data_IF_549413645758
#
_entry.id   IF_549413645758
#
_cell.length_a   1.000
_cell.length_b   1.000
_cell.length_c   1.000
_cell.angle_alpha   90.00
_cell.angle_beta   90.00
_cell.angle_gamma   90.00
#
_symmetry.space_group_name_H-M   'P 1'
#
loop_
_entity.id
_entity.type
_entity.pdbx_description
1 polymer ?
#
# COMPACT_ATOMS: atom_id res chain seq x y z
N UNK A 1 94.47 -56.67 33.37
CA UNK A 1 93.79 -55.53 32.64
C UNK A 1 92.41 -56.83 33.04
N UNK A 2 91.35 -56.23 33.84
CA UNK A 2 90.20 -57.81 33.10
C UNK A 2 88.90 -57.26 33.60
N UNK A 3 88.01 -57.48 32.16
CA UNK A 3 87.08 -56.86 31.67
C UNK A 3 85.78 -56.99 32.70
N UNK A 4 85.50 -55.91 33.42
CA UNK A 4 84.29 -56.16 33.67
C UNK A 4 82.56 -55.46 32.79
N UNK A 5 82.17 -57.02 32.18
CA UNK A 5 81.21 -56.86 31.33
C UNK A 5 79.45 -56.76 32.56
N UNK A 6 79.31 -55.23 32.46
CA UNK A 6 77.77 -55.13 33.08
C UNK A 6 76.81 -55.90 32.21
N UNK A 7 76.17 -56.65 32.15
CA UNK A 7 74.49 -57.14 31.79
C UNK A 7 73.91 -55.92 32.05
N UNK A 8 73.98 -55.58 31.10
CA UNK A 8 72.18 -54.63 30.79
C UNK A 8 71.30 -55.29 30.99
N UNK A 9 70.55 -55.69 31.33
CA UNK A 9 69.21 -56.59 31.69
C UNK A 9 67.67 -55.64 30.94
N UNK A 10 67.44 -55.67 29.48
CA UNK A 10 66.56 -55.68 29.03
C UNK A 10 65.24 -55.44 29.49
N UNK A 11 64.48 -54.54 29.24
CA UNK A 11 63.61 -54.28 29.92
C UNK A 11 61.76 -55.27 29.27
N UNK A 12 61.07 -55.26 30.53
CA UNK A 12 60.26 -55.95 30.44
C UNK A 12 59.61 -56.30 29.32
N UNK A 13 59.05 -57.22 28.57
CA UNK A 13 57.95 -57.92 27.49
C UNK A 13 56.45 -56.85 28.15
N UNK A 14 55.82 -55.86 27.24
CA UNK A 14 54.78 -55.18 27.75
C UNK A 14 54.08 -56.31 27.16
N UNK A 15 53.31 -56.93 27.95
CA UNK A 15 52.15 -57.88 28.08
C UNK A 15 51.17 -57.14 27.73
N UNK A 16 50.72 -58.00 26.64
CA UNK A 16 49.03 -57.15 25.80
C UNK A 16 47.92 -56.74 26.76
N UNK A 17 47.86 -57.35 27.67
CA UNK A 17 47.00 -57.00 28.96
C UNK A 17 47.39 -55.78 29.05
N UNK A 18 48.55 -55.35 29.61
CA UNK A 18 49.08 -53.79 30.11
C UNK A 18 48.75 -52.88 29.07
N UNK A 19 48.70 -53.29 27.42
CA UNK A 19 48.36 -51.97 26.22
C UNK A 19 46.71 -52.12 26.56
N UNK A 20 46.00 -53.49 26.41
CA UNK A 20 44.73 -53.24 26.70
C UNK A 20 44.10 -52.10 27.92
N UNK A 21 44.84 -52.33 29.10
CA UNK A 21 44.17 -51.82 30.61
C UNK A 21 44.27 -50.30 30.21
N UNK A 22 45.82 -49.89 29.16
CA UNK A 22 46.59 -48.91 29.03
C UNK A 22 45.33 -47.59 28.30
N UNK A 23 44.82 -48.43 26.69
CA UNK A 23 43.62 -48.28 25.97
C UNK A 23 42.63 -47.92 26.62
N UNK A 24 41.55 -49.17 28.01
CA UNK A 24 40.81 -48.66 28.12
C UNK A 24 40.59 -47.40 29.30
N UNK A 25 41.92 -47.03 30.08
CA UNK A 25 42.15 -45.72 30.15
C UNK A 25 41.78 -44.43 29.90
N UNK A 26 42.71 -44.78 28.94
CA UNK A 26 42.47 -43.53 27.56
C UNK A 26 41.60 -43.10 27.05
N UNK A 27 40.51 -43.80 26.96
CA UNK A 27 39.32 -44.22 26.18
C UNK A 27 38.02 -43.44 27.68
N UNK A 28 38.24 -44.35 28.68
CA UNK A 28 37.61 -43.02 29.69
C UNK A 28 37.94 -41.88 29.99
N UNK A 29 39.39 -42.04 29.95
CA UNK A 29 40.02 -39.68 30.08
C UNK A 29 39.27 -39.41 28.80
N UNK A 30 38.90 -39.75 27.76
CA UNK A 30 38.58 -38.87 26.30
C UNK A 30 37.33 -38.73 26.94
N UNK A 31 36.44 -39.32 26.78
CA UNK A 31 34.70 -39.49 27.07
C UNK A 31 34.65 -38.64 28.55
N UNK A 32 35.62 -38.48 29.68
CA UNK A 32 35.36 -37.44 30.40
C UNK A 32 35.60 -36.00 30.06
N UNK A 33 36.47 -35.89 29.48
CA UNK A 33 36.73 -34.93 28.72
C UNK A 33 35.86 -34.63 27.77
N UNK A 34 35.09 -35.06 27.00
CA UNK A 34 34.08 -34.85 25.91
C UNK A 34 32.78 -34.52 27.13
N UNK A 35 32.48 -35.06 28.09
CA UNK A 35 31.26 -35.29 28.86
C UNK A 35 31.72 -33.83 29.60
N UNK A 36 32.67 -33.15 29.99
CA UNK A 36 33.34 -31.86 30.35
C UNK A 36 33.44 -30.29 29.64
N UNK A 37 33.24 -30.99 28.20
CA UNK A 37 33.21 -29.93 27.40
C UNK A 37 31.80 -29.49 26.94
N UNK A 38 30.65 -31.06 26.71
CA UNK A 38 29.36 -30.66 26.42
C UNK A 38 28.72 -29.77 27.35
N UNK A 39 28.96 -30.54 28.99
CA UNK A 39 28.26 -29.74 29.96
C UNK A 39 29.32 -27.90 30.10
N UNK A 40 30.44 -27.91 29.69
CA UNK A 40 31.29 -26.47 29.50
C UNK A 40 30.40 -25.25 28.43
N UNK A 41 29.81 -26.11 27.36
CA UNK A 41 29.14 -25.73 25.56
C UNK A 41 27.99 -25.36 26.07
N UNK A 42 26.66 -26.07 27.27
CA UNK A 42 25.50 -25.86 27.95
C UNK A 42 25.81 -24.58 28.65
N UNK A 43 26.58 -24.56 29.10
CA UNK A 43 26.41 -23.56 30.09
C UNK A 43 27.18 -22.33 29.56
N UNK A 44 28.39 -22.01 28.78
CA UNK A 44 28.77 -21.20 28.38
C UNK A 44 27.69 -20.65 27.63
N UNK A 45 27.49 -19.03 28.06
CA UNK A 45 26.56 -18.47 27.26
C UNK A 45 27.10 -18.53 26.05
N UNK A 46 26.79 -19.14 24.28
CA UNK A 46 26.94 -18.77 23.15
C UNK A 46 26.57 -16.99 22.61
N UNK A 47 28.08 -16.32 22.56
CA UNK A 47 27.71 -14.85 22.58
C UNK A 47 26.94 -15.10 20.66
N UNK A 48 25.74 -14.05 20.79
CA UNK A 48 25.50 -14.53 19.18
C UNK A 48 26.84 -13.66 18.73
N UNK A 49 27.04 -14.62 17.84
CA UNK A 49 27.98 -14.32 16.64
C UNK A 49 27.37 -13.07 15.65
N UNK A 50 27.60 -11.88 15.80
CA UNK A 50 27.06 -10.43 14.81
C UNK A 50 27.64 -10.43 13.84
N UNK A 51 27.97 -11.81 12.95
CA UNK A 51 28.26 -11.56 11.78
C UNK A 51 27.57 -11.37 10.61
N UNK A 52 26.00 -11.48 11.07
CA UNK A 52 24.94 -10.93 10.41
C UNK A 52 24.35 -9.77 10.42
N UNK A 53 24.85 -8.62 11.77
CA UNK A 53 24.30 -7.51 11.04
C UNK A 53 25.16 -6.61 10.38
N UNK A 54 24.12 -6.15 9.40
CA UNK A 54 24.97 -4.81 8.74
C UNK A 54 25.08 -3.70 9.53
N UNK A 55 26.28 -2.77 9.24
CA UNK A 55 26.76 -2.02 9.88
C UNK A 55 25.15 -1.23 9.97
N UNK A 56 25.23 -0.71 11.54
CA UNK A 56 23.86 0.44 11.70
C UNK A 56 23.97 1.36 10.60
N UNK A 57 23.13 1.89 10.16
CA UNK A 57 23.41 3.20 9.31
C UNK A 57 24.05 4.46 9.43
N UNK A 58 25.27 4.61 9.27
CA UNK A 58 25.98 5.74 9.59
C UNK A 58 24.67 6.89 9.40
N UNK A 59 24.29 7.54 10.79
CA UNK A 59 23.95 8.77 10.21
C UNK A 59 24.71 9.72 9.40
N UNK A 60 25.03 9.92 8.29
CA UNK A 60 25.91 11.49 8.05
C UNK A 60 25.07 12.51 8.29
N UNK A 61 26.23 13.04 8.80
CA UNK A 61 25.30 14.80 9.25
C UNK A 61 25.70 15.41 9.15
N UNK A 62 26.46 15.32 7.76
CA UNK A 62 27.72 16.20 6.67
C UNK A 62 25.89 17.35 6.02
N UNK A 63 26.44 18.41 5.90
CA UNK A 63 25.03 19.94 6.04
C UNK A 63 24.57 18.92 4.32
N UNK A 64 25.53 18.71 3.67
CA UNK A 64 25.08 18.21 2.57
C UNK A 64 23.92 17.32 1.97
N UNK A 65 23.27 16.95 3.23
CA UNK A 65 21.77 16.02 3.30
C UNK A 65 20.80 17.08 2.49
N UNK A 66 20.82 18.41 3.79
CA UNK A 66 20.02 19.12 3.35
C UNK A 66 19.76 19.93 1.55
N UNK A 67 21.16 19.94 0.93
CA UNK A 67 21.20 20.29 -0.53
C UNK A 67 20.66 19.24 -1.55
N UNK A 68 20.54 17.90 -0.69
CA UNK A 68 20.27 16.92 -1.84
C UNK A 68 18.72 16.60 -1.87
N UNK A 69 17.92 17.36 -0.77
CA UNK A 69 16.70 17.11 -0.77
C UNK A 69 15.98 18.51 -1.38
N UNK A 70 15.28 18.00 -2.96
CA UNK A 70 15.04 19.11 -3.87
C UNK A 70 13.43 18.73 -3.20
N UNK A 71 12.45 19.31 -2.46
CA UNK A 71 11.01 19.30 -2.41
C UNK A 71 10.03 20.04 -3.87
N UNK A 72 10.95 20.59 -4.79
CA UNK A 72 9.85 20.80 -5.53
C UNK A 72 9.88 20.05 -7.08
N UNK A 73 11.44 19.35 -7.29
CA UNK A 73 11.44 18.27 -8.48
C UNK A 73 11.95 16.84 -7.71
N UNK A 74 10.98 16.58 -6.92
CA UNK A 74 10.93 14.91 -6.59
C UNK A 74 10.65 14.05 -7.63
N UNK A 75 10.57 14.64 -8.90
CA UNK A 75 9.24 13.39 -9.78
C UNK A 75 10.87 12.70 -10.74
N UNK A 76 12.45 13.00 -10.13
CA UNK A 76 12.99 12.40 -11.13
C UNK A 76 13.80 11.75 -10.38
N UNK A 77 13.43 11.55 -9.59
CA UNK A 77 14.38 10.45 -8.29
C UNK A 77 14.25 9.13 -7.91
N UNK A 78 12.61 8.71 -8.87
CA UNK A 78 11.92 7.55 -7.88
C UNK A 78 11.20 6.72 -9.00
N UNK A 79 12.02 6.07 -10.22
CA UNK A 79 11.46 5.38 -11.23
C UNK A 79 10.44 5.99 -12.02
N UNK A 80 10.36 7.74 -11.82
CA UNK A 80 9.23 8.54 -12.44
C UNK A 80 9.24 8.50 -14.01
N UNK A 81 9.94 7.18 -14.16
CA UNK A 81 9.09 7.24 -15.49
C UNK A 81 8.01 7.79 -15.87
N UNK A 82 7.20 9.11 -15.91
CA UNK A 82 5.86 9.38 -16.55
C UNK A 82 5.36 7.96 -17.24
N UNK A 83 4.61 7.00 -16.30
CA UNK A 83 4.65 5.90 -16.88
C UNK A 83 2.97 6.04 -17.38
N UNK A 84 3.23 5.75 -19.02
CA UNK A 84 2.54 6.45 -20.16
C UNK A 84 1.79 4.92 -19.65
N UNK A 85 -0.08 5.46 -19.81
CA UNK A 85 -1.15 4.35 -19.56
C UNK A 85 -1.29 3.75 -20.97
N UNK A 86 -1.13 2.54 -21.28
CA UNK A 86 -0.90 1.36 -22.02
C UNK A 86 -1.96 1.96 -23.81
N UNK A 87 -1.40 2.04 -24.61
CA UNK A 87 -2.88 1.83 -25.60
C UNK A 87 -3.47 1.12 -26.41
N UNK A 88 -3.03 -0.25 -25.74
CA UNK A 88 -3.34 -1.59 -26.38
C UNK A 88 -4.78 -1.83 -26.20
N UNK A 89 -5.93 -2.48 -26.42
CA UNK A 89 -7.39 -3.15 -26.88
C UNK A 89 -7.28 -4.08 -25.49
N UNK A 90 -6.40 -3.90 -24.33
CA UNK A 90 -6.99 -5.09 -23.75
C UNK A 90 -7.23 -4.32 -22.04
N UNK A 91 -7.91 -5.30 -21.39
CA UNK A 91 -9.15 -5.06 -20.41
C UNK A 91 -8.21 -5.80 -19.08
N UNK A 92 -8.11 -5.63 -18.23
CA UNK A 92 -7.82 -5.69 -16.70
C UNK A 92 -9.11 -6.10 -16.07
N UNK A 93 -9.35 -6.83 -15.57
CA UNK A 93 -10.49 -7.74 -14.98
C UNK A 93 -10.15 -8.09 -13.36
N UNK A 94 -8.69 -8.33 -12.55
CA UNK A 94 -8.69 -8.66 -11.49
C UNK A 94 -6.92 -8.74 -11.48
N UNK A 95 -6.96 -8.80 -10.20
CA UNK A 95 -5.37 -9.06 -9.72
C UNK A 95 -5.46 -9.05 -8.18
N UNK A 96 -4.22 -9.97 -8.13
CA UNK A 96 -3.92 -10.74 -6.76
C UNK A 96 -2.66 -10.11 -6.40
N UNK A 97 -2.03 -9.14 -5.62
CA UNK A 97 -0.79 -9.13 -5.45
C UNK A 97 -0.28 -9.82 -4.32
N UNK A 98 0.89 -10.78 -4.12
CA UNK A 98 1.52 -11.39 -2.93
C UNK A 98 2.40 -10.10 -2.69
N UNK A 99 2.62 -9.31 -1.66
CA UNK A 99 3.20 -8.77 -1.42
C UNK A 99 4.52 -9.28 -0.48
N UNK A 100 4.79 -10.51 -0.11
CA UNK A 100 5.09 -11.04 1.01
C UNK A 100 6.21 -12.21 -0.25
N UNK A 101 5.66 -12.52 -1.20
CA UNK A 101 6.68 -13.30 -2.25
C UNK A 101 7.18 -12.82 -3.60
N UNK A 102 6.82 -11.76 -3.85
CA UNK A 102 7.05 -10.47 -4.66
C UNK A 102 5.99 -11.80 -6.02
N UNK A 103 5.40 -12.46 -6.18
CA UNK A 103 4.54 -13.09 -7.37
C UNK A 103 2.83 -12.61 -7.10
N UNK A 104 2.76 -11.63 -8.27
CA UNK A 104 2.05 -11.24 -8.59
C UNK A 104 1.11 -11.77 -9.56
N UNK A 105 -0.30 -11.96 -9.66
CA UNK A 105 -0.75 -12.53 -11.14
C UNK A 105 -2.45 -11.48 -11.12
N UNK A 106 -2.15 -11.36 -12.70
CA UNK A 106 -3.15 -10.58 -13.38
C UNK A 106 -4.42 -11.37 -14.02
N UNK A 107 -5.68 -11.11 -14.10
CA UNK A 107 -6.71 -11.59 -14.64
C UNK A 107 -6.40 -10.41 -15.93
N UNK A 108 -6.61 -10.65 -17.01
CA UNK A 108 -6.38 -9.77 -18.39
C UNK A 108 -7.23 -10.71 -19.87
N UNK A 109 -7.96 -9.70 -20.16
CA UNK A 109 -9.03 -9.99 -21.18
C UNK A 109 -8.22 -9.22 -22.12
N UNK A 110 -7.68 -10.24 -23.65
CA UNK A 110 -7.36 -9.98 -24.92
C UNK A 110 -8.31 -9.04 -25.60
N UNK A 111 -8.08 -9.20 -27.38
CA UNK A 111 -8.86 -8.13 -27.88
C UNK A 111 -10.16 -8.94 -28.74
N UNK A 112 -9.81 -10.47 -28.39
CA UNK A 112 -10.32 -12.04 -28.83
C UNK A 112 -11.21 -12.13 -28.23
N UNK A 113 -11.76 -11.27 -26.89
CA UNK A 113 -12.66 -11.61 -25.95
C UNK A 113 -12.40 -13.14 -25.11
N UNK A 114 -10.93 -13.70 -25.10
CA UNK A 114 -10.56 -14.41 -24.25
C UNK A 114 -10.07 -13.95 -22.72
N UNK A 115 -10.19 -14.24 -21.58
CA UNK A 115 -9.74 -13.68 -20.53
C UNK A 115 -9.16 -14.93 -19.44
N UNK A 116 -7.40 -14.38 -19.31
CA UNK A 116 -6.43 -15.11 -18.87
C UNK A 116 -5.77 -15.26 -17.68
N UNK A 117 -5.47 -15.30 -16.77
CA UNK A 117 -4.62 -15.32 -15.51
C UNK A 117 -3.17 -15.42 -15.92
N UNK A 118 -2.39 -14.40 -15.66
CA UNK A 118 -0.88 -14.25 -16.41
C UNK A 118 -0.06 -13.70 -14.94
N UNK A 119 0.88 -14.54 -14.46
CA UNK A 119 1.66 -14.43 -13.55
C UNK A 119 2.97 -13.17 -13.86
N UNK A 120 3.58 -12.61 -12.72
CA UNK A 120 4.53 -11.37 -13.39
C UNK A 120 5.79 -12.61 -14.32
N UNK A 121 6.13 -11.60 -15.48
CA UNK A 121 7.09 -12.34 -16.13
C UNK A 121 6.11 -12.94 -17.43
N UNK A 122 5.17 -13.06 -17.30
CA UNK A 122 4.55 -13.90 -18.30
C UNK A 122 4.48 -13.09 -19.38
N UNK A 123 4.12 -13.80 -20.81
CA UNK A 123 4.15 -13.20 -21.88
C UNK A 123 2.13 -13.35 -22.00
N UNK A 124 1.79 -11.65 -22.38
CA UNK A 124 0.20 -11.70 -22.62
C UNK A 124 -0.25 -11.98 -23.74
N UNK A 125 0.61 -11.34 -24.85
CA UNK A 125 0.68 -11.29 -26.07
C UNK A 125 2.01 -10.87 -26.94
N UNK A 126 2.12 -11.27 -28.34
CA UNK A 126 3.34 -11.45 -28.86
C UNK A 126 4.05 -10.05 -28.60
N UNK A 127 5.76 -9.61 -28.21
CA UNK A 127 6.09 -8.87 -27.29
C UNK A 127 5.25 -7.91 -26.88
N UNK A 128 4.65 -8.50 -25.25
CA UNK A 128 3.98 -7.76 -24.53
C UNK A 128 4.17 -8.51 -22.94
N UNK A 129 4.74 -8.59 -22.18
CA UNK A 129 4.98 -9.33 -20.92
C UNK A 129 4.62 -8.68 -19.89
N UNK A 130 3.92 -9.55 -18.63
CA UNK A 130 3.73 -8.99 -17.56
C UNK A 130 4.96 -8.49 -16.68
N UNK A 131 4.97 -7.02 -16.21
CA UNK A 131 6.49 -6.93 -15.59
C UNK A 131 6.19 -6.76 -14.14
N UNK A 132 5.18 -6.17 -13.55
CA UNK A 132 4.51 -6.12 -12.41
C UNK A 132 3.03 -5.96 -11.97
N UNK A 133 2.46 -6.31 -10.80
CA UNK A 133 1.44 -6.42 -10.19
C UNK A 133 1.41 -5.47 -9.25
N UNK A 134 0.43 -4.51 -9.62
CA UNK A 134 0.53 -3.41 -8.19
C UNK A 134 -1.09 -3.87 -7.72
N UNK A 135 -2.00 -2.86 -6.92
CA UNK A 135 -2.60 -2.70 -6.13
C UNK A 135 -4.01 -2.56 -7.02
N UNK A 136 -4.04 -1.70 -8.08
CA UNK A 136 -4.83 -1.05 -8.83
C UNK A 136 -4.93 -1.32 -10.27
N UNK A 137 -3.38 -1.59 -10.63
CA UNK A 137 -2.74 -1.47 -11.94
C UNK A 137 -2.00 -2.23 -11.95
N UNK A 138 -1.72 -2.96 -13.07
CA UNK A 138 -0.38 -3.54 -13.93
C UNK A 138 0.64 -3.15 -14.43
N UNK A 139 1.72 -2.60 -14.40
CA UNK A 139 2.85 -2.19 -15.31
C UNK A 139 2.93 -3.61 -16.15
N UNK A 140 2.99 -3.53 -18.07
CA UNK A 140 3.16 -4.45 -18.97
C UNK A 140 4.55 -4.07 -19.45
N UNK A 141 5.47 -4.81 -20.49
CA UNK A 141 6.46 -4.14 -20.75
C UNK A 141 6.62 -4.52 -22.45
N UNK A 142 6.33 -3.70 -23.19
CA UNK A 142 6.23 -3.53 -24.44
C UNK A 142 7.46 -3.08 -25.29
N UNK A 143 8.16 -3.74 -26.06
CA UNK A 143 9.54 -3.34 -27.23
C UNK A 143 10.41 -2.32 -26.22
N UNK A 144 10.32 -3.06 -25.08
CA UNK A 144 11.50 -2.45 -23.58
C UNK A 144 10.98 -1.42 -22.93
N UNK A 145 9.61 -0.69 -23.69
CA UNK A 145 8.96 0.65 -23.10
C UNK A 145 7.91 -0.24 -21.96
N UNK A 146 7.75 0.74 -20.55
CA UNK A 146 7.25 -0.05 -19.45
C UNK A 146 5.41 1.10 -19.59
N UNK A 147 4.24 0.37 -19.65
CA UNK A 147 2.85 0.99 -19.97
C UNK A 147 2.37 0.13 -18.86
N UNK A 148 1.10 1.27 -17.90
CA UNK A 148 0.47 0.92 -16.93
C UNK A 148 -0.76 0.67 -17.59
N UNK A 149 -2.00 -0.64 -17.05
CA UNK A 149 -2.89 -0.97 -17.50
C UNK A 149 -3.32 -0.94 -15.84
N UNK A 150 -4.83 -0.22 -15.59
CA UNK A 150 -5.80 -0.02 -14.93
C UNK A 150 -6.64 -0.90 -14.49
N UNK A 151 -7.26 -1.37 -13.64
CA UNK A 151 -8.19 -2.48 -13.63
C UNK A 151 -9.93 -1.96 -13.79
N UNK A 152 -10.20 -2.26 -14.61
CA UNK A 152 -11.82 -1.80 -15.18
C UNK A 152 -12.89 -2.09 -14.35
N UNK A 153 -13.14 -0.95 -13.36
CA UNK A 153 -14.20 -1.10 -12.34
C UNK A 153 -15.65 -0.24 -12.85
N UNK A 154 -15.65 -1.03 -14.21
CA UNK A 154 -17.03 -0.16 -14.68
C UNK A 154 -18.13 -1.62 -14.36
N UNK A 155 -18.19 -2.45 -14.41
CA UNK A 155 -18.64 -3.54 -13.79
C UNK A 155 -19.44 -3.28 -12.40
N UNK A 156 -21.04 -3.23 -12.27
CA UNK A 156 -21.60 -3.44 -11.17
C UNK A 156 -21.68 -4.91 -10.51
N UNK A 157 -21.26 -5.23 -9.69
CA UNK A 157 -21.67 -6.46 -8.59
C UNK A 157 -23.32 -6.99 -9.54
N UNK A 158 -23.61 -8.48 -9.94
CA UNK A 158 -24.87 -8.40 -10.37
C UNK A 158 -25.62 -8.42 -9.42
N UNK A 159 -26.50 -7.81 -8.96
CA UNK A 159 -27.60 -7.36 -7.94
C UNK A 159 -28.53 -9.10 -8.32
N UNK A 160 -28.36 -10.35 -8.05
CA UNK A 160 -29.00 -11.47 -7.67
C UNK A 160 -30.73 -10.74 -7.15
N UNK A 161 -31.43 -10.51 -8.44
CA UNK A 161 -32.94 -9.85 -7.98
C UNK A 161 -33.83 -11.01 -7.69
N UNK A 162 -34.34 -10.92 -6.55
CA UNK A 162 -35.48 -11.17 -6.25
C UNK A 162 -36.62 -11.14 -6.66
N UNK A 163 -37.64 -12.13 -6.91
CA UNK A 163 -38.91 -11.47 -7.75
C UNK A 163 -39.43 -10.21 -8.08
N UNK A 164 -39.66 -9.75 -8.52
CA UNK A 164 -41.16 -8.74 -9.02
C UNK A 164 -41.99 -7.98 -8.39
N UNK A 165 -42.04 -6.86 -7.42
CA UNK A 165 -43.15 -6.10 -7.90
C UNK A 165 -42.78 -4.23 -8.54
N UNK A 166 -43.25 -4.37 -9.65
CA UNK A 166 -43.55 -3.48 -10.40
C UNK A 166 -44.42 -2.53 -9.59
N UNK A 167 -43.58 -0.72 -9.36
CA UNK A 167 -44.81 0.22 -9.13
C UNK A 167 -46.00 0.13 -9.94
N UNK A 168 -47.03 1.18 -8.88
CA UNK A 168 -48.15 1.26 -9.73
C UNK A 168 -48.23 2.46 -10.49
N UNK A 169 -49.20 2.80 -11.84
CA UNK A 169 -48.33 3.92 -12.23
C UNK A 169 -49.82 5.14 -11.56
N UNK A 170 -48.77 6.08 -11.43
CA UNK A 170 -49.13 7.43 -11.10
C UNK A 170 -49.48 8.38 -12.05
N UNK A 171 -50.78 9.44 -12.01
CA UNK A 171 -51.97 9.70 -12.40
C UNK A 171 -50.96 11.33 -12.98
N UNK A 172 -50.93 11.80 -14.45
CA UNK A 172 -49.95 13.33 -14.11
C UNK A 172 -50.43 14.36 -14.07
N UNK A 173 -49.85 15.13 -13.19
CA UNK A 173 -50.50 16.52 -12.77
C UNK A 173 -51.12 17.42 -13.87
N UNK A 174 -52.59 17.95 -14.19
CA UNK A 174 -52.43 19.09 -14.40
C UNK A 174 -52.03 20.61 -14.30
N UNK A 175 -51.09 20.71 -14.20
CA UNK A 175 -50.52 22.34 -13.82
C UNK A 175 -50.10 22.78 -14.96
N UNK A 176 -49.39 24.09 -15.15
CA UNK A 176 -48.42 25.10 -16.03
C UNK A 176 -46.92 24.65 -15.90
N UNK A 177 -46.86 24.29 -17.04
CA UNK A 177 -45.77 23.49 -17.29
C UNK A 177 -44.41 24.14 -16.90
N UNK A 178 -43.51 23.94 -15.97
CA UNK A 178 -42.99 23.83 -15.06
C UNK A 178 -41.47 23.83 -16.06
N UNK A 179 -40.99 23.45 -17.15
CA UNK A 179 -39.87 23.52 -18.39
C UNK A 179 -40.25 24.44 -19.46
N UNK A 180 -41.09 25.38 -19.41
CA UNK A 180 -41.52 26.73 -20.09
C UNK A 180 -39.65 27.49 -20.30
N UNK A 181 -39.27 27.10 -18.59
CA UNK A 181 -37.82 28.46 -18.71
C UNK A 181 -36.75 27.62 -19.57
N UNK A 182 -36.56 26.11 -19.87
CA UNK A 182 -35.47 25.56 -20.71
C UNK A 182 -35.84 25.64 -22.07
N UNK A 183 -36.63 26.19 -22.53
CA UNK A 183 -36.65 26.63 -23.60
C UNK A 183 -36.10 27.63 -24.53
N UNK A 184 -35.14 28.07 -23.34
CA UNK A 184 -34.92 29.79 -23.81
C UNK A 184 -33.33 29.67 -23.68
N UNK A 185 -32.64 29.92 -25.09
CA UNK A 185 -31.60 29.75 -25.60
C UNK A 185 -30.00 29.29 -25.49
N UNK A 186 -29.32 29.16 -26.33
CA UNK A 186 -28.33 28.27 -25.65
C UNK A 186 -26.91 28.81 -24.88
N UNK A 187 -27.75 29.64 -24.06
CA UNK A 187 -26.76 30.51 -22.92
C UNK A 187 -27.15 29.44 -21.26
N UNK A 188 -27.90 28.49 -21.05
CA UNK A 188 -27.52 27.86 -20.03
C UNK A 188 -27.30 26.42 -19.92
N UNK A 189 -26.87 26.10 -21.00
CA UNK A 189 -26.48 24.65 -20.66
C UNK A 189 -25.09 24.89 -20.10
N UNK A 190 -24.14 25.52 -19.97
CA UNK A 190 -23.54 25.91 -19.36
C UNK A 190 -23.72 25.88 -17.24
N UNK A 191 -24.54 26.01 -17.41
CA UNK A 191 -24.87 26.29 -15.54
C UNK A 191 -25.27 24.49 -15.16
N UNK A 192 -25.65 23.52 -16.00
CA UNK A 192 -25.62 21.89 -15.71
C UNK A 192 -24.13 21.57 -15.52
N UNK A 193 -23.31 22.08 -16.04
CA UNK A 193 -21.92 21.90 -16.30
C UNK A 193 -20.82 21.90 -15.68
N UNK A 194 -21.22 22.02 -14.22
CA UNK A 194 -20.21 22.13 -12.85
C UNK A 194 -21.14 21.95 -11.81
N UNK A 195 -21.92 21.01 -11.95
CA UNK A 195 -21.64 20.17 -10.05
C UNK A 195 -20.55 19.57 -9.89
N UNK A 196 -19.20 20.13 -10.06
CA UNK A 196 -18.16 19.15 -9.93
C UNK A 196 -17.42 19.71 -8.64
N UNK A 197 -16.03 18.87 -8.55
CA UNK A 197 -15.26 19.48 -6.87
C UNK A 197 -14.66 20.95 -7.00
N UNK A 198 -14.34 21.80 -7.73
CA UNK A 198 -14.36 23.16 -7.57
C UNK A 198 -15.62 23.70 -7.33
N UNK A 199 -17.00 23.28 -7.52
CA UNK A 199 -18.21 24.06 -7.26
C UNK A 199 -18.36 23.67 -5.83
N UNK A 200 -17.81 22.44 -5.10
CA UNK A 200 -18.15 22.49 -4.01
C UNK A 200 -17.34 23.45 -2.78
N UNK A 201 -16.12 24.10 -3.17
CA UNK A 201 -15.33 24.87 -2.70
C UNK A 201 -16.20 26.30 -2.55
N UNK A 202 -16.73 26.57 -3.89
CA UNK A 202 -17.92 27.89 -3.57
C UNK A 202 -19.13 27.81 -3.21
N UNK A 203 -20.01 26.60 -3.11
CA UNK A 203 -20.82 26.44 -2.57
C UNK A 203 -21.11 26.06 -0.60
N UNK A 204 -19.58 25.82 -0.17
CA UNK A 204 -19.54 25.53 0.80
C UNK A 204 -18.04 27.27 1.85
N UNK A 205 -18.86 27.54 2.89
CA UNK A 205 -17.73 27.96 3.71
C UNK A 205 -17.47 26.93 4.56
N UNK A 206 -15.73 27.54 5.35
CA UNK A 206 -15.40 26.71 6.57
C UNK A 206 -14.57 27.37 7.42
N UNK A 207 -15.54 26.91 8.34
CA UNK A 207 -15.32 28.04 9.82
C UNK A 207 -14.39 27.29 10.77
N UNK A 208 -13.44 27.53 11.84
CA UNK A 208 -12.73 27.01 12.49
C UNK A 208 -13.17 26.67 13.52
N UNK A 209 -13.72 25.30 14.19
CA UNK A 209 -13.63 25.24 15.40
C UNK A 209 -12.55 24.93 16.31
N UNK A 210 -12.72 26.02 17.50
CA UNK A 210 -11.66 25.47 18.70
C UNK A 210 -12.37 24.97 19.64
N UNK A 211 -11.46 23.92 20.26
CA UNK A 211 -11.58 23.50 21.43
C UNK A 211 -10.15 23.66 22.41
N UNK A 212 -10.06 24.59 23.57
CA UNK A 212 -9.58 25.02 24.42
C UNK A 212 -8.39 26.14 23.25
N UNK A 213 -7.37 26.23 23.52
CA UNK A 213 -6.32 26.73 22.03
C UNK A 213 -5.99 26.04 21.02
N UNK A 214 -6.82 25.10 20.66
CA UNK A 214 -6.36 24.32 19.39
C UNK A 214 -7.43 24.07 18.39
N UNK A 215 -7.54 23.87 17.36
CA UNK A 215 -7.92 24.18 16.09
C UNK A 215 -8.64 22.36 16.20
N UNK A 216 -9.97 21.83 16.60
CA UNK A 216 -10.12 20.87 16.13
C UNK A 216 -10.95 20.32 15.34
N UNK A 217 -11.27 20.47 14.38
CA UNK A 217 -12.31 20.71 12.96
C UNK A 217 -12.68 22.10 12.17
N UNK A 218 -13.24 22.01 11.19
CA UNK A 218 -14.08 23.08 10.43
C UNK A 218 -15.27 22.74 10.32
N UNK A 219 -16.38 23.62 10.93
CA UNK A 219 -17.91 23.71 10.99
C UNK A 219 -17.86 23.54 9.33
N UNK A 220 -18.86 23.13 8.36
CA UNK A 220 -19.43 23.21 6.99
C UNK A 220 -20.76 24.25 7.13
N UNK A 221 -20.80 25.03 6.33
CA UNK A 221 -21.94 25.25 6.00
C UNK A 221 -22.08 25.76 4.69
N UNK A 222 -23.65 25.51 4.37
CA UNK A 222 -23.85 26.01 2.69
C UNK A 222 -23.47 27.60 2.22
N UNK A 223 -22.97 27.81 1.40
CA UNK A 223 -22.92 29.11 0.40
C UNK A 223 -23.83 28.90 -0.75
N UNK A 224 -24.85 30.19 -1.27
CA UNK A 224 -25.17 30.21 -2.19
C UNK A 224 -26.47 29.39 -1.73
N UNK A 225 -26.56 28.84 -3.05
CA UNK A 225 -27.34 27.98 -3.53
C UNK A 225 -26.91 26.56 -2.84
N UNK A 226 -25.75 26.08 -2.05
CA UNK A 226 -25.42 24.60 -1.75
C UNK A 226 -26.07 23.71 -2.40
N UNK A 227 -26.07 23.76 -3.79
CA UNK A 227 -26.85 22.57 -4.73
C UNK A 227 -25.51 21.58 -4.50
N UNK A 228 -24.57 22.05 -4.90
CA UNK A 228 -23.25 20.87 -4.29
C UNK A 228 -22.63 20.61 -3.42
N UNK A 229 -22.95 21.46 -2.34
CA UNK A 229 -22.95 21.19 -0.96
C UNK A 229 -24.06 19.60 -0.43
N UNK A 230 -24.86 20.14 -0.86
CA UNK A 230 -26.38 19.01 -0.52
C UNK A 230 -25.95 17.94 -1.45
N UNK A 231 -25.95 17.96 -2.95
CA UNK A 231 -25.34 16.93 -3.80
C UNK A 231 -24.32 15.35 -2.99
N UNK A 232 -23.25 16.39 -2.66
CA UNK A 232 -22.34 15.51 -1.57
C UNK A 232 -22.69 15.10 -0.55
N UNK A 233 -23.97 15.47 -0.06
CA UNK A 233 -24.22 14.52 1.15
C UNK A 233 -24.12 14.59 2.62
N UNK A 234 -23.45 15.73 2.56
CA UNK A 234 -23.27 17.23 3.83
C UNK A 234 -24.26 17.84 4.65
N UNK A 235 -24.56 18.03 5.67
CA UNK A 235 -25.41 18.66 6.73
C UNK A 235 -25.09 19.89 7.06
N UNK A 236 -25.58 21.31 7.22
CA UNK A 236 -25.40 22.25 7.72
C UNK A 236 -25.25 21.70 8.85
N UNK A 237 -23.39 22.70 9.30
CA UNK A 237 -23.09 22.14 10.89
C UNK A 237 -22.45 21.10 11.32
N UNK A 238 -22.13 20.17 9.85
CA UNK A 238 -21.12 18.86 9.76
C UNK A 238 -19.93 19.60 9.99
N UNK A 239 -19.50 19.27 11.09
CA UNK A 239 -17.84 19.43 11.11
C UNK A 239 -16.59 18.26 10.57
N UNK A 240 -16.05 18.89 9.95
CA UNK A 240 -14.88 17.94 9.11
C UNK A 240 -13.88 18.38 9.80
N UNK A 241 -13.67 16.44 10.14
CA UNK A 241 -12.49 16.22 11.27
C UNK A 241 -11.48 15.59 10.61
N UNK A 242 -11.55 15.29 8.99
CA UNK A 242 -10.70 14.56 8.43
C UNK A 242 -10.51 14.28 7.43
N UNK A 243 -9.55 14.20 6.22
CA UNK A 243 -9.51 14.33 4.45
C UNK A 243 -8.31 12.86 4.22
N UNK A 244 -9.28 12.36 3.71
CA UNK A 244 -8.64 10.82 3.27
C UNK A 244 -7.23 10.06 4.37
N UNK A 245 -8.26 10.19 5.48
CA UNK A 245 -7.33 9.40 6.48
C UNK A 245 -6.39 10.34 6.98
N UNK A 246 -6.21 11.58 6.97
CA UNK A 246 -5.50 12.80 7.56
C UNK A 246 -6.04 13.61 8.40
N UNK A 247 -5.90 13.81 9.81
CA UNK A 247 -6.60 14.44 10.68
C UNK A 247 -6.38 15.63 10.62
N UNK A 248 -7.42 16.49 10.76
CA UNK A 248 -7.25 18.14 10.56
C UNK A 248 -6.22 19.12 11.97
N UNK A 249 -6.68 18.08 12.75
CA UNK A 249 -5.77 18.43 14.20
C UNK A 249 -4.57 18.66 13.54
N UNK A 250 -3.84 17.75 12.97
CA UNK A 250 -2.51 17.63 12.72
C UNK A 250 -1.71 18.54 11.39
N UNK A 251 -2.82 18.94 10.79
CA UNK A 251 -3.18 19.93 9.42
C UNK A 251 -3.14 21.48 9.87
N UNK A 252 -2.16 21.96 9.48
CA UNK A 252 -2.12 24.07 9.50
C UNK A 252 -3.21 24.14 8.55
N UNK A 253 -4.37 24.93 9.20
CA UNK A 253 -5.54 24.98 7.95
C UNK A 253 -6.54 24.43 7.39
N UNK A 254 -7.27 24.99 6.26
CA UNK A 254 -8.43 23.97 5.28
C UNK A 254 -7.58 23.46 4.11
N UNK A 255 -6.32 23.70 3.96
CA UNK A 255 -5.05 23.81 2.93
C UNK A 255 -5.52 22.15 1.99
N UNK A 256 -5.44 21.05 3.07
CA UNK A 256 -5.87 19.66 2.57
C UNK A 256 -6.97 19.48 2.22
N UNK A 257 -7.83 20.00 2.29
CA UNK A 257 -9.25 19.76 2.16
C UNK A 257 -9.71 20.19 0.15
N UNK A 258 -9.17 21.36 0.69
CA UNK A 258 -8.82 22.37 -1.05
C UNK A 258 -8.10 21.47 -1.82
N UNK A 259 -7.10 20.80 -1.36
CA UNK A 259 -6.46 19.89 -2.66
C UNK A 259 -6.79 18.81 -2.33
N UNK A 260 -7.34 17.68 -1.74
CA UNK A 260 -8.14 17.10 -2.09
C UNK A 260 -9.34 16.84 -2.95
N UNK A 261 -10.05 18.14 -3.11
CA UNK A 261 -10.90 18.65 -4.46
C UNK A 261 -10.38 18.75 -5.07
N UNK A 262 -9.68 19.59 -5.46
CA UNK A 262 -8.53 19.96 -6.78
C UNK A 262 -8.28 18.85 -7.09
N UNK A 263 -7.33 17.92 -6.83
CA UNK A 263 -6.92 16.51 -6.99
C UNK A 263 -7.93 15.70 -8.28
N UNK A 264 -9.20 16.00 -7.81
CA UNK A 264 -10.60 15.41 -9.13
C UNK A 264 -10.67 14.07 -8.83
N UNK A 265 -9.88 13.82 -7.65
CA UNK A 265 -9.99 11.92 -7.12
C UNK A 265 -10.98 11.54 -6.63
N UNK A 266 -11.98 10.34 -5.77
CA UNK A 266 -12.61 10.02 -4.93
C UNK A 266 -11.89 10.08 -3.70
N UNK A 267 -12.41 11.19 -3.00
CA UNK A 267 -11.66 11.81 -1.90
C UNK A 267 -12.64 11.43 -1.13
N UNK A 268 -11.90 11.00 0.12
CA UNK A 268 -13.27 10.35 1.63
C UNK A 268 -13.29 11.08 2.62
N UNK A 269 -13.90 11.89 2.65
CA UNK A 269 -14.34 12.80 4.31
C UNK A 269 -14.74 12.22 5.14
N UNK A 270 -14.09 12.20 6.74
CA UNK A 270 -14.52 12.49 7.63
C UNK A 270 -15.40 13.80 8.74
N UNK A 271 -16.42 13.70 8.65
CA UNK A 271 -17.26 14.22 9.24
C UNK A 271 -18.35 14.11 10.52
N UNK A 272 -17.93 14.86 11.63
CA UNK A 272 -18.92 14.64 13.10
C UNK A 272 -19.99 15.46 12.38
N UNK A 273 -21.18 14.15 12.50
CA UNK A 273 -22.87 14.88 12.64
C UNK A 273 -23.26 14.62 13.98
N UNK A 274 -24.14 15.45 14.81
CA UNK A 274 -24.72 15.16 16.32
C UNK A 274 -23.37 14.66 16.87
N UNK A 275 -22.18 14.73 16.71
CA UNK A 275 -20.85 14.35 17.75
C UNK A 275 -20.80 12.95 17.48
N UNK A 276 -21.34 12.34 16.20
CA UNK A 276 -20.96 11.10 15.70
C UNK A 276 -20.01 11.06 14.34
N UNK A 277 -18.62 10.25 14.11
CA UNK A 277 -18.22 10.46 12.95
C UNK A 277 -19.36 9.62 11.92
N UNK A 278 -19.35 10.45 10.81
CA UNK A 278 -19.85 10.03 9.54
C UNK A 278 -19.17 10.54 8.44
N UNK A 279 -18.81 9.20 7.88
CA UNK A 279 -18.12 8.98 6.38
C UNK A 279 -18.56 9.37 4.96
N UNK A 280 -18.60 10.17 4.46
CA UNK A 280 -18.83 11.31 3.08
C UNK A 280 -17.87 11.03 1.83
N UNK A 281 -18.32 10.66 0.79
CA UNK A 281 -17.15 10.39 -0.37
C UNK A 281 -17.65 10.91 -1.50
N UNK A 282 -16.80 11.95 -1.80
CA UNK A 282 -16.63 12.89 -2.52
C UNK A 282 -16.27 12.52 -3.83
N UNK A 283 -16.56 12.41 -5.35
CA UNK A 283 -15.71 11.75 -6.29
C UNK A 283 -16.76 12.77 -7.59
N UNK A 284 -16.14 12.55 -8.89
CA UNK A 284 -16.27 13.17 -10.22
C UNK A 284 -17.92 12.32 -10.28
N UNK A 285 -19.11 13.05 -10.26
CA UNK A 285 -20.29 12.25 -11.07
C UNK A 285 -19.80 12.45 -12.72
N UNK A 286 -19.94 11.14 -13.49
CA UNK A 286 -19.77 10.40 -14.50
C UNK A 286 -20.91 11.08 -15.80
#
# INVERSE_FOLDING_TARGET
MLSAWHARAWPREVSQQQLLGLGERAAIALLALLGLAVIWAVIAPTGRSDRLMPPAPAIDSSPAIFGAFDPFFRLSGGDGRSSVVTPLNITLYGIRADRASGRGAAIIGLPDGTQNSYAVGDAIMPGVVLAGVTFDSVTIRRNGAAEKLYLDQSQAAPVVGAPGIAPPPIPAPSGPDPFAAIRGGPGQMAAMRSVGPPSLLTDMNLSPRQRGDRIDGYILQPSGTGDAFRAAGFRPGDVLVAVNGTRLIDAVGTGPFAQAIVSGGSTSLQVERDGRPVTVTIGRAK
#
